data_IF_059944573902
#
_entry.id   IF_059944573902
#
_cell.length_a   1.000
_cell.length_b   1.000
_cell.length_c   1.000
_cell.angle_alpha   90.00
_cell.angle_beta   90.00
_cell.angle_gamma   90.00
#
_symmetry.space_group_name_H-M   'P 1'
#
loop_
_entity.id
_entity.type
_entity.pdbx_description
1 polymer ?
#
# COMPACT_ATOMS: atom_id res chain seq x y z
N UNK A 1 -39.04 82.42 4.87
CA UNK A 1 -38.38 82.33 3.64
C UNK A 1 -37.10 81.53 4.08
N UNK A 2 -36.43 80.61 3.79
CA UNK A 2 -35.20 80.02 3.62
C UNK A 2 -34.62 79.20 5.34
N UNK A 3 -34.84 77.68 5.10
CA UNK A 3 -34.50 76.70 6.22
C UNK A 3 -32.57 76.71 6.23
N UNK A 4 -32.20 76.64 7.37
CA UNK A 4 -30.75 76.34 7.70
C UNK A 4 -30.25 75.02 7.30
N UNK A 5 -29.38 74.99 6.97
CA UNK A 5 -28.76 73.29 6.92
C UNK A 5 -27.48 73.66 6.25
N UNK A 6 -26.48 73.71 7.89
CA UNK A 6 -24.95 73.39 8.05
C UNK A 6 -24.82 71.88 7.88
N UNK A 7 -23.53 71.52 7.20
CA UNK A 7 -23.49 70.22 6.89
C UNK A 7 -21.76 70.06 7.51
N UNK A 8 -21.47 69.22 8.34
CA UNK A 8 -20.42 69.29 8.64
C UNK A 8 -19.86 68.03 8.12
N UNK A 9 -18.77 68.10 7.45
CA UNK A 9 -17.51 67.00 6.88
C UNK A 9 -17.22 66.52 7.89
N UNK A 10 -17.31 65.08 8.67
CA UNK A 10 -16.51 64.32 9.25
C UNK A 10 -16.15 63.22 8.52
N UNK A 11 -14.30 63.38 7.76
CA UNK A 11 -13.67 62.40 7.64
C UNK A 11 -13.24 61.13 8.60
N UNK A 12 -13.67 60.01 8.45
CA UNK A 12 -13.47 58.72 8.86
C UNK A 12 -12.43 58.33 8.00
N UNK A 13 -11.34 58.40 8.20
CA UNK A 13 -10.23 57.29 7.79
C UNK A 13 -10.64 55.91 8.25
N UNK A 14 -11.28 55.22 7.66
CA UNK A 14 -11.28 53.52 8.26
C UNK A 14 -9.98 52.71 8.05
N UNK A 15 -8.91 52.62 8.67
CA UNK A 15 -8.35 51.44 8.26
C UNK A 15 -8.57 50.21 8.45
N UNK A 16 -9.02 49.79 7.40
CA UNK A 16 -9.25 48.33 7.47
C UNK A 16 -7.63 47.74 7.82
N UNK A 17 -7.79 47.10 8.92
CA UNK A 17 -6.32 46.32 9.20
C UNK A 17 -7.21 44.63 8.95
N UNK A 18 -6.50 44.18 7.83
CA UNK A 18 -6.61 42.94 7.57
C UNK A 18 -6.00 41.54 8.28
N UNK A 19 -6.76 41.61 9.76
CA UNK A 19 -6.02 40.74 10.62
C UNK A 19 -6.38 39.20 10.29
N UNK A 20 -5.66 39.05 9.22
CA UNK A 20 -5.56 37.36 8.59
C UNK A 20 -5.73 36.78 10.00
N UNK A 21 -6.90 36.12 10.20
CA UNK A 21 -7.06 34.90 11.66
C UNK A 21 -5.42 33.88 10.80
N UNK A 22 -4.47 34.05 11.76
CA UNK A 22 -3.96 32.87 11.53
C UNK A 22 -4.84 32.06 12.53
N UNK A 23 -5.38 30.98 11.59
CA UNK A 23 -5.78 29.69 12.14
C UNK A 23 -5.53 28.93 13.28
N UNK A 24 -5.12 28.56 14.31
CA UNK A 24 -4.99 27.88 14.80
C UNK A 24 -4.97 26.44 14.76
N UNK A 25 -3.77 26.04 14.06
CA UNK A 25 -3.79 24.53 13.50
C UNK A 25 -3.33 23.61 14.58
N UNK A 26 -3.91 24.44 16.50
CA UNK A 26 -3.18 23.48 16.75
C UNK A 26 -4.07 21.87 17.72
N UNK A 27 -4.93 21.48 16.61
CA UNK A 27 -5.77 20.13 16.38
C UNK A 27 -5.36 19.39 15.59
N UNK A 28 -4.94 19.36 14.70
CA UNK A 28 -3.97 18.91 13.33
C UNK A 28 -2.59 18.29 13.09
N UNK A 29 -1.94 17.36 13.98
CA UNK A 29 -0.27 17.20 14.07
C UNK A 29 -0.34 16.50 12.88
N UNK A 30 -1.33 15.69 12.61
CA UNK A 30 -1.16 14.65 11.35
C UNK A 30 -0.87 15.30 10.12
N UNK A 31 -1.22 16.69 9.98
CA UNK A 31 -0.43 17.30 8.50
C UNK A 31 0.67 17.32 8.52
N UNK A 32 1.60 17.50 9.36
CA UNK A 32 3.20 17.39 9.54
C UNK A 32 3.99 16.09 9.67
N UNK A 33 3.13 15.18 9.43
CA UNK A 33 3.52 13.94 8.88
C UNK A 33 4.14 13.69 7.25
N UNK A 34 5.46 13.27 7.47
CA UNK A 34 6.00 13.38 5.83
C UNK A 34 6.59 11.88 5.96
N UNK A 35 5.89 10.67 5.56
CA UNK A 35 6.29 9.40 5.42
C UNK A 35 7.20 8.95 4.53
N UNK A 36 7.33 9.99 3.61
CA UNK A 36 8.89 9.98 2.57
C UNK A 36 9.83 9.87 3.20
N UNK A 37 10.13 10.70 4.76
CA UNK A 37 11.35 10.91 5.26
C UNK A 37 11.90 10.02 5.87
N UNK A 38 12.88 8.78 4.98
CA UNK A 38 13.52 7.88 5.12
C UNK A 38 13.37 6.76 4.35
N UNK A 39 12.44 7.34 3.64
CA UNK A 39 11.73 5.76 2.60
C UNK A 39 13.22 5.28 1.38
N UNK A 40 14.10 5.15 1.72
CA UNK A 40 15.53 4.70 1.30
C UNK A 40 16.12 3.67 1.44
N UNK A 41 16.59 2.65 0.42
CA UNK A 41 16.88 1.46 0.88
C UNK A 41 18.15 1.53 -0.02
N UNK A 42 18.88 2.32 -0.75
CA UNK A 42 20.17 2.64 -1.42
C UNK A 42 21.23 3.71 -0.62
N UNK A 43 22.16 3.04 -0.05
CA UNK A 43 22.81 4.44 0.00
C UNK A 43 23.46 5.04 -0.63
N UNK A 44 23.80 4.16 -1.77
CA UNK A 44 24.58 4.97 -3.46
C UNK A 44 23.96 5.72 -3.77
N UNK A 45 22.98 5.58 -3.85
CA UNK A 45 21.31 6.15 -4.86
C UNK A 45 21.18 7.11 -4.01
N UNK A 46 21.01 7.46 -2.91
CA UNK A 46 20.54 8.44 -1.91
C UNK A 46 21.72 9.20 -0.98
N UNK A 47 22.63 8.86 -2.06
CA UNK A 47 24.19 9.64 -1.37
C UNK A 47 24.27 9.62 -0.38
N UNK A 48 23.73 8.53 0.79
CA UNK A 48 23.56 8.98 2.11
C UNK A 48 24.75 8.05 2.79
N UNK A 49 25.61 8.71 3.47
CA UNK A 49 26.73 8.19 4.35
C UNK A 49 26.55 7.78 5.49
N UNK A 50 25.49 7.68 6.48
CA UNK A 50 24.79 7.04 7.30
C UNK A 50 24.19 6.05 8.22
N UNK A 51 24.12 5.12 6.65
CA UNK A 51 22.91 4.45 6.76
C UNK A 51 21.46 4.58 6.29
N UNK A 52 20.41 3.91 5.99
CA UNK A 52 19.44 3.65 5.49
C UNK A 52 18.19 4.32 6.69
N UNK A 53 16.95 5.16 6.48
CA UNK A 53 15.90 4.78 7.03
C UNK A 53 15.06 3.28 6.45
N UNK A 54 14.97 3.18 5.43
CA UNK A 54 14.20 1.90 4.97
C UNK A 54 12.56 1.99 5.92
N UNK A 55 11.99 3.40 5.76
CA UNK A 55 10.96 3.46 6.07
C UNK A 55 10.00 3.12 5.12
N UNK A 56 8.53 3.25 5.30
CA UNK A 56 7.39 2.66 4.28
C UNK A 56 6.77 3.86 4.27
N UNK A 57 5.79 4.35 2.87
CA UNK A 57 5.56 5.60 2.44
C UNK A 57 3.96 5.28 2.61
N UNK A 58 3.59 3.71 2.62
CA UNK A 58 2.62 3.62 2.13
C UNK A 58 1.07 3.76 3.69
N UNK A 59 0.42 4.36 3.21
CA UNK A 59 -1.01 4.29 4.08
C UNK A 59 -0.47 2.94 5.24
N UNK A 60 -1.09 3.18 6.43
CA UNK A 60 -1.31 2.56 7.33
C UNK A 60 -2.27 3.56 9.06
N UNK A 61 -2.62 2.99 9.75
CA UNK A 61 -3.64 3.51 10.87
C UNK A 61 -1.95 3.07 12.16
N UNK A 62 -2.11 3.97 13.67
CA UNK A 62 -0.88 3.42 14.24
C UNK A 62 -1.48 2.70 14.80
N UNK A 63 -0.09 1.90 15.09
CA UNK A 63 0.00 0.37 14.91
C UNK A 63 -0.84 -0.76 14.51
N UNK A 64 -1.13 -0.07 13.18
CA UNK A 64 -1.78 -1.13 12.17
C UNK A 64 -1.35 -2.39 11.60
N UNK A 65 -1.94 -3.49 11.63
CA UNK A 65 -1.31 -4.65 11.05
C UNK A 65 -0.81 -4.54 9.99
N UNK A 66 -2.12 -3.88 8.90
CA UNK A 66 -2.28 -3.62 6.87
C UNK A 66 -1.41 -2.60 6.91
N UNK A 67 -0.37 -2.25 6.30
CA UNK A 67 0.43 -1.33 5.64
C UNK A 67 0.35 -1.47 4.10
N UNK A 68 -0.28 -0.46 4.06
CA UNK A 68 -1.08 -0.60 2.35
C UNK A 68 0.13 0.23 1.65
N UNK A 69 1.17 -0.32 0.73
CA UNK A 69 2.25 0.49 0.45
C UNK A 69 2.73 -0.02 -1.08
N UNK A 70 3.21 1.19 -1.69
CA UNK A 70 3.96 1.09 -3.21
C UNK A 70 5.21 0.56 -3.02
N UNK A 71 5.26 -0.54 -3.54
CA UNK A 71 6.47 -1.63 -3.67
C UNK A 71 7.65 -0.80 -4.92
N UNK A 72 8.67 -0.48 -5.00
CA UNK A 72 9.64 -0.74 -6.27
C UNK A 72 10.20 -1.72 -6.28
N UNK A 73 11.11 -2.59 -5.26
CA UNK A 73 11.96 -3.37 -5.06
C UNK A 73 11.36 -4.63 -4.66
N UNK A 74 11.71 -5.86 -5.40
CA UNK A 74 11.85 -7.28 -4.65
C UNK A 74 12.99 -7.73 -4.43
N UNK A 75 13.31 -9.33 -3.26
CA UNK A 75 14.62 -9.24 -3.18
C UNK A 75 15.55 -8.43 -2.64
N UNK A 76 16.61 -9.37 -1.81
CA UNK A 76 17.62 -8.70 -1.49
C UNK A 76 17.36 -8.42 -0.08
N UNK A 77 17.99 -7.15 1.13
CA UNK A 77 18.18 -6.62 2.14
C UNK A 77 17.38 -4.78 1.74
N UNK A 78 15.63 -5.15 1.14
CA UNK A 78 14.97 -3.78 0.53
C UNK A 78 13.77 -3.77 1.73
N UNK A 79 14.05 -3.90 3.02
CA UNK A 79 13.07 -3.99 3.90
C UNK A 79 11.99 -3.95 4.03
N UNK A 80 11.21 -2.16 3.66
CA UNK A 80 10.41 -1.28 3.07
C UNK A 80 9.63 -2.06 1.92
N UNK A 81 10.39 -2.70 0.92
CA UNK A 81 10.10 -2.94 -0.87
C UNK A 81 10.01 -1.57 -1.34
N UNK A 82 9.87 -0.37 -0.74
CA UNK A 82 10.24 1.09 -0.68
C UNK A 82 11.80 1.41 -1.65
N UNK A 83 12.32 2.25 -2.67
CA UNK A 83 13.48 2.91 -1.80
C UNK A 83 13.08 4.47 -3.32
N UNK A 84 13.04 5.54 -2.66
CA UNK A 84 12.65 7.10 -3.24
C UNK A 84 13.81 6.89 -4.53
N UNK A 85 14.72 6.18 -4.94
CA UNK A 85 15.41 6.81 -6.02
C UNK A 85 15.16 5.67 -7.67
N UNK A 86 13.85 4.58 -7.17
CA UNK A 86 13.37 3.87 -7.65
C UNK A 86 12.69 4.82 -8.87
N UNK A 87 12.81 4.55 -10.62
CA UNK A 87 11.63 5.32 -11.35
C UNK A 87 10.39 4.13 -11.42
N UNK A 88 10.30 3.12 -11.13
CA UNK A 88 9.24 1.90 -11.40
C UNK A 88 8.73 1.42 -10.33
N UNK A 89 7.48 1.10 -10.18
CA UNK A 89 6.78 0.56 -8.88
C UNK A 89 6.09 -0.70 -9.66
N UNK A 90 6.12 -1.75 -9.05
CA UNK A 90 5.80 -3.21 -9.27
C UNK A 90 4.59 -3.63 -8.74
N UNK A 91 3.94 -2.86 -7.95
CA UNK A 91 2.69 -3.20 -7.58
C UNK A 91 2.52 -2.13 -5.88
N UNK A 92 1.33 -2.77 -5.25
CA UNK A 92 1.01 -2.46 -4.14
C UNK A 92 0.98 -3.19 -2.80
N UNK A 93 1.54 -3.46 -2.17
CA UNK A 93 1.45 -4.76 -0.59
C UNK A 93 0.23 -3.98 0.16
N UNK A 94 -0.29 -5.29 0.83
CA UNK A 94 -1.04 -4.85 2.36
C UNK A 94 -0.24 -5.09 3.82
N UNK A 95 0.71 -5.67 3.68
CA UNK A 95 1.66 -5.99 4.76
C UNK A 95 2.99 -5.31 4.03
N UNK A 96 3.95 -4.81 5.03
CA UNK A 96 5.23 -4.10 5.04
C UNK A 96 6.17 -4.43 6.34
N UNK A 97 7.28 -4.59 6.03
CA UNK A 97 7.99 -4.71 7.37
C UNK A 97 9.15 -3.26 7.44
N UNK A 98 9.91 -2.48 7.87
CA UNK A 98 10.35 -1.32 8.07
C UNK A 98 11.50 -0.88 9.03
N UNK A 99 12.24 0.09 8.96
CA UNK A 99 12.65 0.72 9.67
C UNK A 99 13.97 -0.52 9.81
N UNK A 100 15.30 -0.46 9.10
CA UNK A 100 16.48 -1.10 8.80
C UNK A 100 16.23 -2.98 9.06
N UNK A 101 15.12 -3.64 8.56
CA UNK A 101 15.09 -4.57 9.09
C UNK A 101 15.22 -5.49 7.11
N UNK A 102 16.01 -6.46 7.48
CA UNK A 102 15.85 -7.35 6.03
C UNK A 102 14.29 -7.71 5.68
N UNK A 103 14.42 -7.68 4.28
CA UNK A 103 13.31 -7.76 3.65
C UNK A 103 12.19 -8.95 4.08
N UNK A 104 11.12 -8.99 4.92
CA UNK A 104 9.84 -9.79 5.20
C UNK A 104 8.41 -9.24 5.16
N UNK A 105 7.02 -10.17 4.72
CA UNK A 105 5.98 -10.01 4.55
C UNK A 105 6.07 -9.29 2.99
N UNK A 106 5.34 -7.70 2.79
CA UNK A 106 5.30 -7.30 1.47
C UNK A 106 4.23 -8.50 0.59
N UNK A 107 3.31 -9.12 1.36
CA UNK A 107 2.28 -10.18 0.84
C UNK A 107 1.13 -9.22 -0.07
N UNK A 108 0.64 -9.96 -0.56
CA UNK A 108 -0.75 -9.62 -1.40
C UNK A 108 -0.45 -8.39 -2.38
N UNK A 109 0.22 -8.30 -3.53
CA UNK A 109 0.71 -7.49 -4.57
C UNK A 109 -0.02 -7.26 -5.44
N UNK A 110 -0.49 -6.08 -5.34
CA UNK A 110 -1.90 -5.77 -6.51
C UNK A 110 -1.18 -4.62 -7.37
N UNK A 111 -1.51 -5.14 -8.70
CA UNK A 111 -1.25 -3.63 -9.76
C UNK A 111 -2.44 -3.33 -10.59
N UNK A 112 -2.94 -2.31 -10.65
CA UNK A 112 -3.66 -1.97 -11.96
C UNK A 112 -2.96 -2.04 -13.32
N UNK A 113 -3.62 -2.40 -14.22
CA UNK A 113 -3.06 -1.96 -15.78
C UNK A 113 -4.19 -2.22 -17.19
N UNK A 114 -3.35 -1.41 -17.90
CA UNK A 114 -4.31 -1.80 -19.05
C UNK A 114 -3.48 -2.22 -19.74
N UNK A 115 -3.73 -2.78 -21.47
CA UNK A 115 -3.02 -3.40 -22.31
C UNK A 115 -2.83 -4.94 -22.02
N UNK A 116 -1.33 -4.97 -22.65
CA UNK A 116 -0.52 -6.77 -22.95
C UNK A 116 -0.78 -6.99 -21.40
N UNK A 117 -1.21 -8.36 -20.90
CA UNK A 117 -1.25 -9.10 -19.97
C UNK A 117 0.34 -9.67 -19.48
N UNK A 118 0.92 -9.45 -18.37
CA UNK A 118 2.01 -9.96 -17.91
C UNK A 118 2.12 -10.65 -16.13
N UNK A 119 2.32 -12.44 -16.18
CA UNK A 119 2.09 -12.54 -15.31
C UNK A 119 3.23 -12.60 -14.11
N UNK A 120 4.37 -11.45 -14.34
CA UNK A 120 5.44 -10.86 -13.55
C UNK A 120 5.40 -9.34 -13.27
N UNK A 121 6.22 -8.94 -12.56
CA UNK A 121 6.45 -7.73 -12.57
C UNK A 121 7.46 -7.32 -13.80
N UNK A 122 8.22 -8.07 -13.95
CA UNK A 122 9.00 -8.01 -14.89
C UNK A 122 11.12 -7.44 -13.86
N UNK A 123 11.47 -6.49 -14.70
CA UNK A 123 12.93 -6.28 -13.61
C UNK A 123 13.39 -5.04 -14.38
N UNK A 124 13.71 -3.71 -12.98
CA UNK A 124 13.89 -2.50 -13.75
C UNK A 124 15.31 -2.20 -14.39
N UNK A 125 15.34 -1.52 -15.39
CA UNK A 125 16.26 -1.46 -16.12
C UNK A 125 16.78 -2.68 -16.87
N UNK A 126 16.08 -3.81 -17.24
CA UNK A 126 16.43 -5.17 -18.09
C UNK A 126 15.44 -5.07 -19.10
N UNK A 127 15.40 -4.85 -19.94
CA UNK A 127 14.82 -4.91 -20.92
C UNK A 127 13.82 -6.77 -21.63
N UNK A 128 15.05 -7.56 -20.93
CA UNK A 128 14.76 -8.86 -21.33
C UNK A 128 13.75 -9.54 -20.81
N UNK A 129 13.28 -8.79 -19.35
CA UNK A 129 12.18 -9.30 -18.48
C UNK A 129 11.75 -8.48 -18.60
N UNK A 130 10.27 -8.23 -19.37
CA UNK A 130 9.46 -7.34 -19.53
C UNK A 130 8.19 -8.06 -18.41
N UNK A 131 7.53 -6.83 -17.72
CA UNK A 131 6.18 -7.01 -16.86
C UNK A 131 5.41 -6.12 -16.88
N UNK A 132 4.60 -6.13 -15.80
CA UNK A 132 3.66 -5.27 -15.93
C UNK A 132 4.00 -3.73 -14.75
N UNK A 133 5.30 -3.78 -14.41
CA UNK A 133 5.69 -3.02 -13.80
C UNK A 133 5.40 -1.36 -14.25
N UNK A 134 5.29 -0.38 -13.84
CA UNK A 134 5.00 0.92 -14.65
C UNK A 134 5.74 2.05 -14.13
N UNK A 135 6.89 2.84 -15.04
CA UNK A 135 7.14 4.28 -14.20
C UNK A 135 6.30 5.13 -13.41
N UNK A 136 6.13 6.07 -13.10
CA UNK A 136 5.77 6.95 -12.35
C UNK A 136 6.03 8.36 -12.21
N UNK A 137 5.06 8.89 -12.28
CA UNK A 137 5.32 10.90 -12.02
C UNK A 137 5.97 10.89 -10.80
N UNK A 138 7.29 11.27 -10.21
CA UNK A 138 7.35 11.41 -8.81
C UNK A 138 7.02 12.88 -8.50
N UNK A 139 6.39 13.89 -9.47
CA UNK A 139 5.45 14.82 -9.10
C UNK A 139 4.08 14.83 -8.35
N UNK A 140 3.76 13.69 -9.11
CA UNK A 140 2.48 13.48 -8.49
C UNK A 140 2.29 12.45 -7.35
N UNK A 141 3.33 11.72 -6.69
CA UNK A 141 3.53 11.46 -5.28
C UNK A 141 3.51 11.84 -4.15
N UNK A 142 2.49 11.73 -3.59
CA UNK A 142 2.63 12.28 -2.04
C UNK A 142 2.22 11.22 -1.07
N UNK A 143 2.28 11.13 -0.11
CA UNK A 143 2.24 10.45 0.84
C UNK A 143 1.90 11.69 2.29
N UNK A 144 1.00 10.60 3.01
CA UNK A 144 0.44 11.73 4.33
C UNK A 144 0.08 10.46 5.47
N UNK A 145 -0.16 11.08 6.63
CA UNK A 145 -0.65 10.00 7.56
C UNK A 145 -1.81 9.10 7.27
N UNK A 146 -2.07 8.13 6.50
CA UNK A 146 -3.10 7.13 6.81
C UNK A 146 -3.53 7.20 5.00
N UNK A 147 -2.73 7.58 3.87
CA UNK A 147 -2.94 8.00 2.64
C UNK A 147 -1.34 8.12 1.71
N UNK A 148 -1.35 7.09 0.61
CA UNK A 148 -1.06 7.20 -0.42
C UNK A 148 -1.37 8.01 -1.90
N UNK A 149 -0.74 8.18 -2.50
CA UNK A 149 -1.51 8.38 -4.16
C UNK A 149 0.16 8.79 -4.89
N UNK A 150 -0.24 8.12 -5.99
CA UNK A 150 1.14 8.21 -7.29
C UNK A 150 -0.24 8.10 -8.59
N UNK A 151 0.59 8.74 -9.75
CA UNK A 151 -0.21 8.36 -11.17
C UNK A 151 1.30 7.77 -12.08
N UNK A 152 0.53 5.97 -12.31
CA UNK A 152 1.40 5.03 -13.26
C UNK A 152 1.36 5.89 -14.54
N UNK A 153 2.57 6.50 -14.89
CA UNK A 153 2.25 6.74 -16.35
C UNK A 153 2.42 6.00 -17.31
N UNK A 154 3.06 4.68 -17.14
CA UNK A 154 2.89 3.60 -18.19
C UNK A 154 1.18 3.06 -19.06
N UNK A 155 0.36 3.28 -17.67
CA UNK A 155 -1.02 2.95 -17.95
C UNK A 155 -1.90 4.33 -18.06
N UNK A 156 -1.34 5.16 -17.92
CA UNK A 156 -1.90 6.62 -17.38
C UNK A 156 -3.39 6.17 -15.78
N UNK A 157 -2.68 5.14 -15.54
CA UNK A 157 -3.78 5.54 -14.38
C UNK A 157 -3.16 5.96 -12.61
N UNK A 158 -4.22 6.69 -12.29
CA UNK A 158 -4.08 7.13 -10.70
C UNK A 158 -4.01 6.32 -9.86
N UNK A 159 -2.83 6.12 -8.74
CA UNK A 159 -3.43 5.12 -7.50
C UNK A 159 -3.43 5.77 -6.50
N UNK A 160 -4.59 5.04 -5.45
CA UNK A 160 -4.58 6.03 -4.64
C UNK A 160 -4.74 4.67 -3.42
N UNK A 161 -3.88 4.62 -2.22
CA UNK A 161 -3.65 3.89 -0.89
C UNK A 161 -4.52 4.78 0.62
N UNK A 162 -5.48 3.63 1.22
CA UNK A 162 -5.54 3.95 2.47
C UNK A 162 -5.80 2.90 3.55
N UNK A 163 -5.96 2.78 4.88
CA UNK A 163 -5.81 1.68 5.43
C UNK A 163 -6.96 1.79 6.29
N UNK A 164 -6.90 1.15 7.01
CA UNK A 164 -7.89 0.44 8.87
C UNK A 164 -7.08 -0.40 9.58
N UNK A 165 -6.80 -0.77 10.67
CA UNK A 165 -5.83 -1.35 11.56
C UNK A 165 -5.79 -2.85 10.94
N UNK A 166 -6.55 -3.28 10.09
CA UNK A 166 -6.44 -4.88 9.75
C UNK A 166 -7.19 -5.02 8.22
N UNK A 167 -6.69 -3.58 7.28
CA UNK A 167 -6.98 -3.72 6.05
C UNK A 167 -6.66 -2.83 5.49
N UNK A 168 -7.41 -2.14 4.08
CA UNK A 168 -7.47 -1.24 3.15
C UNK A 168 -8.31 -1.35 2.18
N UNK A 169 -7.79 -0.16 1.32
CA UNK A 169 -8.61 0.00 0.00
C UNK A 169 -7.54 0.47 -0.95
N UNK A 170 -7.41 0.05 -2.20
CA UNK A 170 -6.35 0.96 -3.44
C UNK A 170 -8.29 0.89 -3.92
N UNK A 171 -8.16 2.42 -4.40
CA UNK A 171 -8.60 3.39 -5.58
C UNK A 171 -7.92 3.51 -6.97
N UNK A 172 -8.01 2.92 -7.88
CA UNK A 172 -7.42 3.04 -9.34
C UNK A 172 -8.80 4.25 -10.08
N UNK A 173 -7.80 4.94 -10.58
CA UNK A 173 -8.49 6.00 -11.44
C UNK A 173 -7.96 5.35 -12.98
N UNK A 174 -8.77 4.75 -13.61
CA UNK A 174 -8.85 4.61 -15.19
C UNK A 174 -9.00 5.86 -16.27
N UNK A 175 -8.37 5.76 -17.08
CA UNK A 175 -8.54 6.23 -18.64
C UNK A 175 -9.71 5.15 -19.17
N UNK A 176 -10.51 5.86 -20.24
CA UNK A 176 -11.49 4.55 -21.08
C UNK A 176 -10.40 3.56 -21.71
N UNK A 177 -11.01 2.63 -21.34
CA UNK A 177 -10.56 1.54 -22.26
C UNK A 177 -11.25 0.13 -21.59
N UNK A 178 -11.79 -0.75 -22.94
CA UNK A 178 -12.41 -1.75 -23.02
C UNK A 178 -12.09 -3.33 -22.40
N UNK A 179 -10.84 -2.98 -21.98
CA UNK A 179 -9.79 -4.04 -20.94
C UNK A 179 -8.91 -3.84 -20.43
N UNK A 180 -9.27 -2.84 -19.25
CA UNK A 180 -8.47 -2.52 -17.99
C UNK A 180 -8.60 -3.74 -17.01
N UNK A 181 -7.46 -3.67 -16.21
CA UNK A 181 -7.10 -5.28 -15.16
C UNK A 181 -6.75 -4.42 -13.97
N UNK A 182 -7.25 -5.33 -13.06
CA UNK A 182 -6.18 -5.61 -11.61
C UNK A 182 -5.97 -6.86 -11.33
N UNK A 183 -4.40 -6.98 -11.00
CA UNK A 183 -3.73 -8.15 -10.91
C UNK A 183 -2.75 -8.25 -9.85
N UNK A 184 -3.38 -9.51 -9.37
CA UNK A 184 -2.35 -9.78 -8.07
C UNK A 184 -1.20 -10.85 -7.66
N UNK A 185 -0.45 -10.65 -7.38
CA UNK A 185 0.94 -11.50 -7.13
C UNK A 185 0.38 -11.77 -5.56
N UNK A 186 0.45 -13.38 -5.40
CA UNK A 186 0.03 -14.02 -4.32
C UNK A 186 1.82 -14.88 -3.62
N UNK A 187 2.38 -15.08 -4.47
CA UNK A 187 3.63 -15.55 -4.07
C UNK A 187 4.40 -14.47 -3.99
N UNK A 188 4.45 -13.07 -3.74
CA UNK A 188 5.10 -11.99 -3.23
C UNK A 188 5.45 -12.11 -2.47
N UNK A 189 6.83 -11.61 -1.36
CA UNK A 189 7.00 -11.70 -0.38
C UNK A 189 8.55 -10.68 -0.26
N UNK A 190 8.43 -10.14 0.51
CA UNK A 190 9.86 -9.13 0.66
C UNK A 190 11.12 -9.99 0.83
N UNK A 191 11.79 -9.96 0.61
CA UNK A 191 13.50 -11.02 1.14
C UNK A 191 13.19 -12.53 0.44
N UNK A 192 12.27 -12.91 -0.49
CA UNK A 192 12.07 -14.49 -0.99
C UNK A 192 10.19 -14.58 -1.56
N UNK A 193 9.54 -15.31 -0.95
CA UNK A 193 8.35 -15.59 -1.48
C UNK A 193 7.33 -16.83 -0.64
N UNK A 194 6.15 -16.31 -0.63
CA UNK A 194 5.38 -17.40 -0.18
C UNK A 194 5.42 -19.22 -0.50
N UNK A 195 5.49 -19.62 -0.17
CA UNK A 195 6.27 -20.84 -0.95
C UNK A 195 4.64 -21.50 -1.19
N UNK A 196 3.57 -21.44 -0.66
CA UNK A 196 2.00 -22.03 -0.94
C UNK A 196 1.02 -21.11 -0.95
N UNK A 197 0.60 -21.00 -1.90
CA UNK A 197 -1.26 -19.77 -2.03
C UNK A 197 -2.21 -20.92 -2.44
N UNK A 198 -3.56 -20.33 -1.71
CA UNK A 198 -4.48 -20.54 -1.77
C UNK A 198 -5.51 -19.63 -2.48
N UNK A 199 -6.49 -19.47 -3.49
CA UNK A 199 -7.48 -18.48 -3.84
C UNK A 199 -8.35 -18.99 -4.22
N UNK A 200 -9.74 -18.40 -3.65
CA UNK A 200 -10.80 -19.12 -4.24
C UNK A 200 -11.79 -17.61 -4.35
N UNK A 201 -12.51 -17.39 -5.41
CA UNK A 201 -13.71 -16.73 -5.98
C UNK A 201 -14.80 -16.90 -4.95
N UNK A 202 -16.03 -15.82 -4.53
CA UNK A 202 -16.59 -16.38 -3.88
C UNK A 202 -18.01 -15.96 -5.06
N UNK A 203 -19.48 -16.65 -4.47
CA UNK A 203 -20.14 -17.10 -5.53
C UNK A 203 -21.09 -15.42 -5.13
N UNK A 204 -20.58 -14.20 -4.75
CA UNK A 204 -21.00 -13.20 -4.25
C UNK A 204 -20.63 -12.75 -6.01
N UNK A 205 -19.54 -13.35 -7.04
CA UNK A 205 -19.21 -12.66 -7.91
C UNK A 205 -18.17 -11.28 -7.54
N UNK A 206 -17.60 -10.97 -6.30
CA UNK A 206 -17.22 -10.09 -6.26
C UNK A 206 -15.98 -10.03 -5.51
N UNK A 207 -15.92 -10.73 -4.51
CA UNK A 207 -14.99 -11.45 -3.34
C UNK A 207 -14.09 -12.75 -4.02
N UNK A 208 -13.14 -12.38 -3.55
CA UNK A 208 -12.25 -13.32 -3.22
C UNK A 208 -11.37 -13.44 -1.75
N UNK A 209 -10.95 -14.81 -1.56
CA UNK A 209 -10.59 -15.02 0.21
C UNK A 209 -9.11 -16.07 -0.46
N UNK A 210 -8.50 -16.07 0.68
CA UNK A 210 -7.69 -17.06 0.28
C UNK A 210 -6.34 -16.98 1.56
N UNK A 211 -5.54 -17.36 1.45
CA UNK A 211 -4.11 -17.30 2.32
C UNK A 211 -2.55 -17.50 1.23
N UNK A 212 -1.51 -16.98 1.55
CA UNK A 212 -0.32 -16.73 1.64
C UNK A 212 0.22 -17.92 3.04
N UNK A 213 1.26 -18.78 2.28
CA UNK A 213 2.11 -19.41 3.47
C UNK A 213 3.09 -19.08 3.33
N UNK A 214 3.86 -18.62 4.39
CA UNK A 214 5.34 -17.97 4.34
C UNK A 214 6.33 -18.44 5.08
N UNK A 215 6.85 -19.88 4.81
CA UNK A 215 7.78 -19.99 6.32
C UNK A 215 9.13 -19.88 5.64
N UNK A 216 10.43 -20.62 6.65
CA UNK A 216 11.36 -20.49 6.49
C UNK A 216 12.13 -20.18 5.32
N UNK A 217 12.04 -21.11 4.80
CA UNK A 217 12.47 -21.98 3.25
C UNK A 217 12.10 -20.42 2.45
N UNK A 218 11.18 -20.07 2.16
CA UNK A 218 10.51 -18.82 1.38
C UNK A 218 11.46 -17.65 1.66
N UNK A 219 12.20 -17.59 2.38
CA UNK A 219 13.22 -16.53 2.38
C UNK A 219 12.46 -15.48 4.02
N UNK A 220 12.88 -14.42 3.70
CA UNK A 220 12.27 -13.35 4.86
C UNK A 220 13.12 -12.73 5.95
N UNK A 221 12.32 -12.09 6.88
CA UNK A 221 13.25 -11.65 7.56
C UNK A 221 14.28 -12.37 8.42
N UNK A 222 16.00 -12.02 8.48
CA UNK A 222 17.16 -12.92 9.38
C UNK A 222 16.69 -14.46 8.57
N UNK A 223 17.40 -14.12 6.90
CA UNK A 223 17.10 -15.31 6.61
C UNK A 223 16.25 -16.30 6.81
N UNK A 224 14.95 -15.95 6.80
CA UNK A 224 13.95 -17.20 7.14
C UNK A 224 13.91 -17.63 8.22
N UNK A 225 13.72 -16.33 9.28
CA UNK A 225 13.88 -17.20 10.93
C UNK A 225 11.92 -16.56 11.30
N UNK A 226 11.24 -16.12 10.36
CA UNK A 226 9.49 -15.82 10.62
C UNK A 226 8.97 -17.27 9.43
N UNK A 227 8.02 -17.14 10.40
CA UNK A 227 6.98 -18.82 10.15
C UNK A 227 5.50 -18.21 10.41
N UNK A 228 4.89 -17.88 9.16
CA UNK A 228 3.53 -17.24 9.09
C UNK A 228 2.76 -17.61 7.60
N UNK A 229 1.70 -18.02 7.87
CA UNK A 229 0.55 -17.39 7.12
C UNK A 229 -0.77 -15.99 6.91
N UNK A 230 -0.42 -15.44 6.07
CA UNK A 230 -1.39 -14.07 5.56
C UNK A 230 -2.33 -14.70 5.11
N UNK A 231 -3.75 -14.30 5.63
CA UNK A 231 -5.33 -14.78 5.20
C UNK A 231 -5.61 -13.36 4.67
N UNK A 232 -6.53 -13.87 3.63
CA UNK A 232 -7.13 -12.57 3.01
C UNK A 232 -8.16 -12.41 2.93
N UNK A 233 -9.16 -11.23 2.69
CA UNK A 233 -10.61 -11.53 1.91
C UNK A 233 -10.73 -10.14 1.22
N UNK A 234 -10.79 -10.23 0.25
CA UNK A 234 -10.70 -8.88 -0.78
C UNK A 234 -12.01 -8.71 -1.71
N UNK A 235 -12.47 -7.78 -1.73
CA UNK A 235 -13.70 -7.15 -2.70
C UNK A 235 -13.74 -6.15 -3.51
N UNK A 236 -13.56 -6.65 -4.98
CA UNK A 236 -13.82 -5.57 -5.54
C UNK A 236 -15.23 -4.82 -6.23
N UNK A 237 -14.73 -3.49 -6.53
CA UNK A 237 -16.19 -2.95 -7.04
C UNK A 237 -16.55 -2.93 -8.30
N UNK A 238 -16.11 -3.66 -8.70
CA UNK A 238 -16.11 -3.84 -10.61
C UNK A 238 -16.25 -5.90 -10.13
N UNK A 239 -17.17 -5.81 -11.21
CA UNK A 239 -17.81 -7.73 -10.62
C UNK A 239 -16.65 -8.57 -11.30
N UNK A 240 -16.70 -9.75 -10.75
CA UNK A 240 -15.51 -11.02 -11.69
C UNK A 240 -16.02 -11.48 -13.31
N UNK A 241 -16.41 -10.87 -13.85
CA UNK A 241 -17.01 -11.66 -14.95
C UNK A 241 -15.86 -12.20 -15.83
N UNK A 242 -15.04 -11.75 -16.04
CA UNK A 242 -13.52 -11.89 -16.85
C UNK A 242 -12.35 -12.17 -15.84
N UNK A 243 -12.23 -13.05 -14.84
CA UNK A 243 -10.75 -13.61 -14.46
C UNK A 243 -10.30 -14.42 -14.70
N UNK A 244 -8.92 -14.66 -14.30
CA UNK A 244 -8.11 -16.10 -14.34
C UNK A 244 -6.96 -15.72 -13.43
N UNK A 245 -6.37 -16.89 -13.41
CA UNK A 245 -5.50 -17.38 -12.49
C UNK A 245 -3.91 -17.20 -13.88
N UNK A 246 -2.97 -16.93 -13.26
CA UNK A 246 -1.65 -17.46 -13.43
C UNK A 246 -1.20 -18.37 -12.54
N UNK A 247 -0.53 -19.52 -12.93
CA UNK A 247 0.65 -20.14 -11.92
C UNK A 247 2.04 -20.29 -12.62
N UNK A 248 2.97 -20.67 -12.01
CA UNK A 248 4.64 -20.58 -12.28
C UNK A 248 4.80 -22.34 -11.69
N UNK A 249 5.18 -23.22 -12.74
CA UNK A 249 5.55 -24.56 -12.16
C UNK A 249 7.03 -24.52 -11.41
N UNK A 250 7.29 -23.88 -10.30
CA UNK A 250 8.50 -23.81 -9.05
C UNK A 250 9.12 -25.09 -9.19
N UNK A 251 10.27 -25.63 -9.73
CA UNK A 251 10.82 -26.63 -9.28
C UNK A 251 11.14 -26.65 -7.61
N UNK A 252 10.99 -27.78 -6.92
CA UNK A 252 11.03 -28.43 -5.59
C UNK A 252 12.62 -27.85 -5.35
N UNK A 253 13.41 -28.52 -6.14
CA UNK A 253 15.58 -27.95 -5.63
C UNK A 253 15.42 -26.59 -5.94
N UNK A 254 14.49 -25.44 -5.91
CA UNK A 254 15.00 -23.98 -6.53
C UNK A 254 14.49 -23.51 -5.00
N UNK A 255 16.01 -22.80 -4.92
CA UNK A 255 15.77 -21.45 -3.03
C UNK A 255 14.94 -20.40 -3.79
N UNK A 256 14.42 -19.83 -2.98
CA UNK A 256 12.95 -18.73 -3.41
C UNK A 256 13.27 -17.51 -2.46
N UNK A 257 14.27 -17.43 -1.81
CA UNK A 257 14.60 -16.32 -1.14
C UNK A 257 16.16 -15.06 -1.70
N UNK A 258 15.84 -14.04 -1.52
CA UNK A 258 16.73 -13.01 -1.76
C UNK A 258 17.15 -12.67 -3.23
N UNK A 259 18.33 -13.07 -3.72
CA UNK A 259 18.42 -12.75 -5.21
C UNK A 259 18.15 -13.46 -5.72
N UNK A 260 17.84 -15.27 -5.63
CA UNK A 260 17.25 -16.18 -6.23
C UNK A 260 16.27 -15.94 -7.04
N UNK A 261 15.26 -15.42 -6.33
CA UNK A 261 14.12 -14.27 -7.06
C UNK A 261 13.92 -13.54 -7.81
N UNK A 262 15.25 -12.82 -7.90
CA UNK A 262 14.87 -11.77 -8.73
C UNK A 262 15.72 -11.94 -10.02
N UNK A 263 16.78 -13.27 -10.06
CA UNK A 263 17.11 -13.73 -10.86
C UNK A 263 16.74 -14.25 -12.45
N UNK A 264 17.48 -13.98 -13.19
CA UNK A 264 16.94 -14.21 -14.66
C UNK A 264 16.02 -15.57 -14.98
N UNK A 265 16.23 -16.57 -14.90
CA UNK A 265 16.07 -17.73 -14.54
C UNK A 265 14.88 -18.36 -13.66
N UNK A 266 14.70 -17.64 -12.36
CA UNK A 266 13.44 -17.17 -11.66
C UNK A 266 12.82 -17.23 -12.56
N UNK A 267 12.82 -15.52 -12.98
CA UNK A 267 11.70 -14.55 -13.69
C UNK A 267 11.70 -15.25 -14.97
N UNK A 268 12.00 -15.80 -16.00
CA UNK A 268 11.85 -16.37 -16.66
C UNK A 268 10.85 -17.12 -16.96
N UNK A 269 11.30 -18.00 -15.80
CA UNK A 269 9.83 -19.61 -15.49
C UNK A 269 8.79 -18.66 -14.83
N UNK A 270 8.60 -17.77 -14.43
CA UNK A 270 7.37 -17.01 -14.50
C UNK A 270 6.80 -16.27 -15.01
N UNK A 271 7.71 -16.03 -16.04
CA UNK A 271 7.01 -15.50 -16.91
C UNK A 271 6.41 -16.04 -18.35
N UNK A 272 6.53 -17.48 -18.24
CA UNK A 272 6.09 -18.84 -18.81
C UNK A 272 5.03 -19.22 -18.02
N UNK A 273 4.03 -18.83 -16.98
CA UNK A 273 3.02 -19.07 -16.59
C UNK A 273 1.78 -19.85 -17.00
N UNK A 274 0.98 -20.59 -16.69
CA UNK A 274 0.06 -21.13 -17.41
C UNK A 274 -0.57 -19.72 -17.20
N UNK A 275 -1.78 -19.47 -17.72
CA UNK A 275 -3.13 -18.58 -17.78
C UNK A 275 -4.19 -20.05 -17.95
N UNK A 276 -4.84 -19.56 -16.61
CA UNK A 276 -5.50 -20.75 -16.51
C UNK A 276 -7.11 -19.66 -15.94
N UNK A 277 -8.36 -20.32 -16.93
CA UNK A 277 -9.63 -19.75 -16.98
C UNK A 277 -10.08 -21.19 -16.32
N UNK A 278 -11.59 -20.69 -16.22
CA UNK A 278 -12.54 -21.29 -15.60
C UNK A 278 -12.67 -22.43 -14.51
N UNK A 279 -11.63 -21.80 -13.66
CA UNK A 279 -11.94 -22.39 -12.33
C UNK A 279 -12.09 -21.50 -10.88
N UNK A 280 -13.18 -21.90 -10.00
CA UNK A 280 -13.07 -21.02 -9.25
C UNK A 280 -11.98 -20.70 -7.51
N UNK A 281 -11.31 -22.10 -7.91
CA UNK A 281 -10.25 -21.74 -6.55
C UNK A 281 -8.74 -22.42 -7.16
N UNK A 282 -7.78 -22.41 -6.88
CA UNK A 282 -6.53 -22.60 -7.20
C UNK A 282 -5.79 -22.74 -5.55
N UNK A 283 -4.55 -23.98 -5.84
CA UNK A 283 -3.53 -23.97 -5.08
C UNK A 283 -2.13 -24.70 -5.70
N UNK A 284 -1.26 -23.67 -5.22
CA UNK A 284 0.16 -23.88 -6.19
C UNK A 284 1.00 -23.16 -5.59
N UNK A 285 2.47 -23.20 -6.05
CA UNK A 285 3.53 -22.47 -5.47
C UNK A 285 4.13 -21.00 -5.49
N UNK A 286 3.47 -20.96 -6.74
CA UNK A 286 3.63 -19.14 -7.33
C UNK A 286 2.23 -19.16 -7.96
N UNK A 287 0.91 -18.34 -7.36
CA UNK A 287 0.39 -18.25 -7.75
C UNK A 287 -0.27 -16.52 -8.11
N UNK A 288 -1.25 -16.41 -9.40
CA UNK A 288 -1.33 -14.88 -9.42
C UNK A 288 -2.97 -15.02 -10.11
N UNK A 289 -3.73 -13.77 -9.77
CA UNK A 289 -5.12 -13.66 -10.00
C UNK A 289 -5.49 -12.56 -10.74
N UNK A 290 -6.51 -12.54 -11.81
CA UNK A 290 -6.40 -11.44 -12.56
C UNK A 290 -7.70 -11.20 -12.84
N UNK A 291 -8.60 -9.78 -13.15
CA UNK A 291 -9.72 -9.85 -13.40
C UNK A 291 -9.94 -8.58 -14.73
N UNK A 292 -10.41 -8.48 -15.24
CA UNK A 292 -10.12 -7.56 -16.28
C UNK A 292 -11.78 -7.23 -16.40
N UNK A 293 -12.08 -5.63 -16.56
CA UNK A 293 -12.71 -5.09 -17.09
C UNK A 293 -13.01 -4.31 -18.17
N UNK A 294 -14.31 -3.25 -19.09
CA UNK A 294 -14.35 -2.14 -19.38
C UNK A 294 -13.82 -1.00 -18.58
N UNK A 295 -13.44 0.23 -18.60
CA UNK A 295 -13.30 1.33 -17.89
C UNK A 295 -14.43 2.36 -18.63
N UNK A 296 -14.02 3.26 -18.05
CA UNK A 296 -14.69 4.92 -18.67
C UNK A 296 -13.84 5.58 -18.25
N UNK A 297 -13.84 6.83 -19.20
CA UNK A 297 -12.46 7.90 -18.68
C UNK A 297 -12.86 8.15 -17.23
N UNK A 298 -11.89 8.20 -16.40
CA UNK A 298 -11.74 8.73 -15.21
C UNK A 298 -12.74 7.90 -14.18
N UNK A 299 -12.42 6.72 -14.08
CA UNK A 299 -13.26 5.51 -13.54
C UNK A 299 -12.80 5.12 -12.58
N UNK A 300 -13.51 5.53 -11.55
CA UNK A 300 -13.01 4.89 -9.97
C UNK A 300 -12.66 3.53 -9.83
N UNK A 301 -12.32 2.52 -9.35
CA UNK A 301 -12.30 1.09 -9.37
C UNK A 301 -11.25 0.75 -7.75
N UNK A 302 -12.17 0.50 -7.27
CA UNK A 302 -11.90 0.00 -5.71
C UNK A 302 -11.66 -1.23 -5.41
N UNK A 303 -10.91 -1.89 -4.70
CA UNK A 303 -10.29 -2.93 -3.98
C UNK A 303 -10.00 -2.56 -2.82
N UNK A 304 -11.02 -3.38 -1.80
CA UNK A 304 -10.54 -3.10 -0.38
C UNK A 304 -10.77 -4.97 0.34
N UNK A 305 -9.39 -4.93 1.01
CA UNK A 305 -8.79 -6.54 1.44
C UNK A 305 -8.84 -5.99 3.13
N UNK A 306 -9.06 -6.89 3.69
CA UNK A 306 -9.05 -7.35 5.20
C UNK A 306 -8.14 -8.45 5.13
N UNK A 307 -6.78 -8.68 5.94
CA UNK A 307 -6.27 -9.52 6.42
C UNK A 307 -6.03 -9.88 7.78
N UNK A 308 -5.20 -10.98 8.11
CA UNK A 308 -5.44 -11.98 9.49
C UNK A 308 -4.28 -12.48 9.38
N UNK A 309 -3.45 -12.73 10.65
CA UNK A 309 -2.57 -14.33 10.53
C UNK A 309 -2.98 -15.24 11.32
N UNK A 310 -4.46 -15.44 11.23
CA UNK A 310 -5.25 -16.56 12.23
C UNK A 310 -5.66 -17.48 11.06
N UNK A 311 -6.90 -16.86 10.67
CA UNK A 311 -7.75 -17.81 9.25
C UNK A 311 -7.94 -16.81 8.73
N UNK A 312 -8.89 -17.65 7.63
CA UNK A 312 -9.69 -17.05 6.75
C UNK A 312 -10.87 -16.25 6.66
N UNK A 313 -11.70 -16.82 8.06
CA UNK A 313 -12.53 -16.47 8.54
C UNK A 313 -12.00 -15.04 10.08
N UNK A 314 -11.16 -14.93 9.98
CA UNK A 314 -10.46 -14.02 10.81
C UNK A 314 -10.55 -12.79 9.90
N UNK A 315 -10.34 -12.88 8.79
CA UNK A 315 -9.45 -11.70 7.73
C UNK A 315 -10.98 -11.65 6.95
N UNK A 316 -12.06 -12.25 6.95
CA UNK A 316 -13.24 -11.63 6.50
C UNK A 316 -14.41 -10.97 7.76
N UNK A 317 -13.79 -11.47 9.08
CA UNK A 317 -14.35 -10.81 10.06
C UNK A 317 -13.98 -9.11 10.43
N UNK A 318 -12.54 -8.69 10.20
CA UNK A 318 -11.85 -8.02 9.99
C UNK A 318 -12.30 -7.18 9.09
N UNK A 319 -12.29 -7.73 7.65
CA UNK A 319 -12.92 -6.79 6.32
C UNK A 319 -14.66 -6.52 7.12
N UNK A 320 -14.66 -7.20 7.72
CA UNK A 320 -16.66 -7.16 7.76
C UNK A 320 -16.74 -5.85 8.68
N UNK A 321 -15.48 -5.65 10.00
CA UNK A 321 -15.82 -4.79 10.91
C UNK A 321 -14.97 -3.25 10.78
N UNK A 322 -14.36 -3.41 9.68
CA UNK A 322 -13.74 -2.43 9.35
C UNK A 322 -14.20 -1.68 7.70
N UNK A 323 -14.27 -2.71 7.10
CA UNK A 323 -14.10 -1.67 5.80
C UNK A 323 -15.76 -2.33 4.93
N UNK A 324 -16.70 -3.11 5.07
CA UNK A 324 -17.67 -3.90 5.02
C UNK A 324 -18.46 -1.92 4.85
N UNK A 325 -19.03 -1.47 4.03
CA UNK A 325 -20.36 -0.18 3.76
C UNK A 325 -19.46 0.77 3.67
N UNK A 326 -17.74 0.73 4.10
CA UNK A 326 -17.51 2.38 3.88
C UNK A 326 -16.63 2.58 2.52
N UNK A 327 -16.72 3.46 2.14
CA UNK A 327 -15.94 4.07 0.77
C UNK A 327 -14.64 4.40 1.41
N UNK A 328 -13.98 4.47 0.53
CA UNK A 328 -12.15 5.43 0.20
C UNK A 328 -12.01 6.21 1.02
N UNK A 329 -13.13 7.07 0.93
CA UNK A 329 -12.95 8.77 1.37
C UNK A 329 -12.72 8.70 2.91
N UNK A 330 -14.05 7.69 3.59
CA UNK A 330 -14.35 7.45 4.62
C UNK A 330 -13.51 6.57 5.51
N UNK A 331 -12.44 5.39 4.77
CA UNK A 331 -11.38 5.11 5.35
C UNK A 331 -10.08 6.06 6.06
N UNK A 332 -9.98 6.61 4.63
CA UNK A 332 -8.73 7.78 4.79
C UNK A 332 -9.08 8.87 5.89
N UNK A 333 -10.77 9.76 5.51
CA UNK A 333 -10.44 9.97 6.95
C UNK A 333 -10.54 9.71 8.26
N UNK A 334 -10.74 8.49 8.42
CA UNK A 334 -10.86 7.75 9.69
C UNK A 334 -9.50 7.35 10.15
N UNK A 335 -8.76 7.12 9.04
CA UNK A 335 -7.33 6.79 9.16
C UNK A 335 -6.29 8.46 9.82
N UNK A 336 -7.00 9.55 9.27
CA UNK A 336 -5.94 10.40 9.31
C UNK A 336 -6.42 11.21 10.65
N UNK A 337 -7.96 10.71 11.00
CA UNK A 337 -8.41 11.17 12.31
C UNK A 337 -7.62 10.36 13.78
N UNK A 338 -7.75 8.66 13.47
CA UNK A 338 -6.67 8.22 14.35
C UNK A 338 -5.01 8.57 14.47
N UNK A 339 -4.63 9.41 13.82
CA UNK A 339 -3.38 9.70 13.49
C UNK A 339 -3.42 11.25 14.23
N UNK A 340 -4.28 12.30 14.00
CA UNK A 340 -4.64 13.06 14.79
C UNK A 340 -4.69 12.72 16.05
N UNK A 341 -5.51 11.86 16.38
CA UNK A 341 -5.04 11.62 18.09
C UNK A 341 -4.24 11.08 18.69
N UNK A 342 -3.48 9.76 17.99
CA UNK A 342 -2.48 9.48 18.18
C UNK A 342 -1.18 10.29 18.61
N UNK A 343 -0.68 11.04 17.67
CA UNK A 343 0.48 11.86 17.70
C UNK A 343 -0.41 13.55 18.33
N UNK A 344 -1.34 14.06 18.43
CA UNK A 344 -2.10 14.89 19.62
C UNK A 344 -1.77 14.46 21.16
N UNK A 345 -1.02 13.81 21.22
CA UNK A 345 -0.54 13.54 22.67
C UNK A 345 0.39 14.48 23.25
N UNK A 346 0.77 14.59 22.32
CA UNK A 346 2.23 15.71 22.46
C UNK A 346 1.76 16.94 21.61
N UNK A 347 1.83 18.00 22.05
CA UNK A 347 1.75 19.64 21.58
C UNK A 347 3.20 19.87 21.54
N UNK A 348 3.83 20.78 20.33
CA UNK A 348 4.91 21.50 20.15
C UNK A 348 4.19 22.81 19.71
N UNK A 349 4.98 23.60 20.27
CA UNK A 349 4.53 24.99 20.34
C UNK A 349 6.05 25.84 20.05
N UNK A 350 5.93 26.77 19.51
CA UNK A 350 7.44 28.20 19.45
C UNK A 350 8.00 27.50 18.16
N UNK A 351 7.69 26.35 17.34
CA UNK A 351 8.88 25.88 16.39
C UNK A 351 8.46 25.96 15.09
N UNK A 352 9.34 25.66 14.10
CA UNK A 352 9.04 26.13 12.45
C UNK A 352 8.02 25.07 11.74
N UNK A 353 7.70 25.02 10.71
CA UNK A 353 6.78 23.81 10.06
C UNK A 353 8.14 23.02 10.03
N UNK A 354 8.83 23.39 9.43
CA UNK A 354 10.33 22.13 9.83
C UNK A 354 10.20 21.68 10.97
N UNK A 355 10.93 22.21 11.69
CA UNK A 355 10.85 21.70 13.02
C UNK A 355 10.01 20.52 13.53
N UNK A 356 8.53 20.71 13.42
CA UNK A 356 7.34 20.54 13.68
C UNK A 356 7.37 18.76 12.49
N UNK A 357 7.54 18.82 11.30
CA UNK A 357 7.71 18.13 9.90
C UNK A 357 8.46 16.92 10.74
N UNK A 358 9.64 17.33 11.12
CA UNK A 358 10.69 16.83 11.90
C UNK A 358 9.97 15.81 13.22
N UNK A 359 9.44 16.73 14.00
CA UNK A 359 8.86 16.13 15.12
C UNK A 359 7.91 15.02 14.98
N UNK A 360 7.11 15.44 14.70
CA UNK A 360 5.25 14.60 14.03
C UNK A 360 5.67 12.92 13.08
N UNK A 361 6.90 13.70 12.22
CA UNK A 361 6.91 12.12 11.65
C UNK A 361 8.14 11.20 12.14
N UNK A 362 8.77 11.66 13.08
CA UNK A 362 9.57 11.09 13.95
C UNK A 362 8.54 9.84 14.59
N UNK A 363 7.72 10.91 14.99
CA UNK A 363 6.44 10.52 16.51
C UNK A 363 5.55 9.50 15.77
N UNK A 364 5.20 9.83 14.23
CA UNK A 364 4.82 8.49 13.40
C UNK A 364 5.54 7.26 13.45
N UNK A 365 7.09 7.69 13.23
CA UNK A 365 7.49 6.31 12.92
C UNK A 365 7.47 5.29 14.25
N UNK A 366 7.52 5.95 15.23
CA UNK A 366 7.51 5.13 16.77
C UNK A 366 6.12 4.86 16.63
N UNK A 367 5.50 4.78 15.96
CA UNK A 367 3.97 4.33 15.97
C UNK A 367 3.65 2.84 14.54
N UNK A 368 4.64 2.82 14.29
CA UNK A 368 4.35 2.13 13.07
C UNK A 368 4.45 0.77 13.56
N UNK A 369 5.41 0.21 14.72
CA UNK A 369 5.66 -1.19 15.04
C UNK A 369 5.87 -1.15 16.68
N UNK A 370 5.53 -1.89 17.65
CA UNK A 370 4.34 -2.81 17.24
C UNK A 370 3.33 -3.46 16.69
N UNK A 371 2.74 -3.62 15.55
CA UNK A 371 1.52 -3.81 15.56
C UNK A 371 1.12 -4.84 16.14
N UNK A 372 -0.64 -4.41 16.03
CA UNK A 372 -1.58 -5.28 16.24
C UNK A 372 -1.33 -6.45 15.21
N UNK A 373 -1.20 -7.32 15.96
CA UNK A 373 -1.71 -9.54 15.63
C UNK A 373 -2.82 -10.16 15.78
N UNK A 374 -3.62 -9.53 16.70
CA UNK A 374 -4.48 -10.19 16.92
C UNK A 374 -6.32 -9.61 15.51
N UNK A 375 -6.84 -10.73 15.61
CA UNK A 375 -8.21 -10.06 14.99
C UNK A 375 -9.00 -9.40 15.12
N UNK A 376 -10.19 -9.33 15.47
CA UNK A 376 -11.41 -8.29 15.88
C UNK A 376 -12.19 -8.85 17.04
N UNK A 377 -11.98 -10.09 16.57
CA UNK A 377 -12.79 -11.38 17.76
C UNK A 377 -11.63 -11.44 18.79
N UNK A 378 -10.08 -11.12 19.16
CA UNK A 378 -9.27 -11.39 19.49
C UNK A 378 -8.53 -12.34 19.96
N UNK A 379 -8.89 -13.23 18.76
CA UNK A 379 -7.57 -14.33 18.22
C UNK A 379 -6.12 -14.17 17.60
N UNK A 380 -5.46 -14.29 17.78
CA UNK A 380 -3.42 -14.28 17.58
C UNK A 380 -2.99 -15.14 17.03
N UNK A 381 -2.17 -15.40 16.43
CA UNK A 381 -0.89 -17.01 16.21
C UNK A 381 -0.06 -16.69 17.70
N UNK A 382 -0.41 -17.68 18.49
CA UNK A 382 0.98 -17.94 19.82
C UNK A 382 1.74 -17.98 19.17
N UNK A 383 3.01 -18.00 19.98
CA UNK A 383 4.43 -18.28 19.31
C UNK A 383 4.47 -19.87 18.91
N UNK A 384 3.80 -20.88 19.42
CA UNK A 384 3.57 -22.37 19.22
C UNK A 384 3.10 -22.62 18.37
N UNK A 385 2.67 -21.58 17.02
CA UNK A 385 1.47 -21.60 16.30
C UNK A 385 0.02 -22.54 16.70
N UNK A 386 -0.56 -22.57 17.94
CA UNK A 386 -1.40 -22.46 18.39
C UNK A 386 -2.85 -21.30 18.69
#
# INVERSE_FOLDING_TARGET
MKKYFLFTILCLTGIFSCTREHGDDSGEPAKYVNPMIGASTSTTMARALHGMGKTVPGATTPFGAAQVSPNTITGGDNGSGYSDEHQTIEGFAFAQIGTGAHGDLGNFLVMPANGVFYPIAGKENDPGIKGWRSHYDKQSEQAVAGYYTVNLTDYDIKAEATASPHGGILRFTFPENKQSRIQIDFARRLGGTSTLQYIRVEDDHHTIRGWMKCPPEGGGLLDGAADYTVYFYAKFSKPLANYGFWSADIPDAWRRKDEDVISRTYLERVAQSAIIRDKKALEGKHIGFFTEFPTSEKEEVNLSVGISFVDMEGAEKNFKAELAGKNFDMIRRAAYEQWNKALGVIEVTGKSEEEKTIFYTALYHTMFDPRVVSDVDGRYPGPDNR
#
